data_IF_376393318599
#
_entry.id   IF_376393318599
#
_cell.length_a   1.000
_cell.length_b   1.000
_cell.length_c   1.000
_cell.angle_alpha   90.00
_cell.angle_beta   90.00
_cell.angle_gamma   90.00
#
_symmetry.space_group_name_H-M   'P 1'
#
loop_
_entity.id
_entity.type
_entity.pdbx_description
1 polymer ?
#
# COMPACT_ATOMS: atom_id res chain seq x y z
N UNK A 1 28.75 -17.53 1.50
CA UNK A 1 28.63 -18.77 1.70
C UNK A 1 28.43 -19.84 0.43
N UNK A 2 27.65 -19.84 -0.27
CA UNK A 2 27.06 -20.64 -1.27
C UNK A 2 28.22 -20.77 -2.26
N UNK A 3 28.80 -19.89 -2.71
CA UNK A 3 29.98 -20.16 -3.61
C UNK A 3 31.49 -21.06 -3.19
N UNK A 4 31.63 -20.81 -1.68
CA UNK A 4 32.68 -21.60 -0.94
C UNK A 4 32.02 -23.31 -0.69
N UNK A 5 30.83 -24.06 -0.49
CA UNK A 5 30.38 -25.24 -0.50
C UNK A 5 30.18 -25.29 0.91
N UNK A 6 30.70 -24.27 2.05
CA UNK A 6 30.46 -25.01 3.13
C UNK A 6 28.89 -24.92 3.56
N UNK A 7 27.75 -25.15 3.03
CA UNK A 7 26.46 -24.91 3.95
C UNK A 7 25.59 -25.89 2.65
N UNK A 8 24.60 -26.77 2.60
CA UNK A 8 23.29 -27.26 2.36
C UNK A 8 22.42 -26.14 1.73
N UNK A 9 22.01 -26.14 0.49
CA UNK A 9 20.83 -24.97 0.42
C UNK A 9 20.25 -24.65 1.13
N UNK A 10 19.37 -25.68 2.25
CA UNK A 10 18.69 -25.59 3.31
C UNK A 10 19.04 -24.93 4.44
N UNK A 11 20.04 -25.10 4.79
CA UNK A 11 21.33 -24.64 5.87
C UNK A 11 21.40 -22.86 5.75
N UNK A 12 21.38 -22.70 4.25
CA UNK A 12 22.00 -21.65 3.35
C UNK A 12 20.07 -20.57 3.33
N UNK A 13 18.77 -21.22 3.04
CA UNK A 13 17.52 -20.59 3.54
C UNK A 13 17.50 -20.64 4.92
N UNK A 14 17.77 -21.38 6.21
CA UNK A 14 17.22 -21.47 7.33
C UNK A 14 18.30 -19.89 7.87
N UNK A 15 19.31 -19.86 7.33
CA UNK A 15 20.00 -18.79 7.63
C UNK A 15 19.41 -17.81 7.30
N UNK A 16 19.11 -17.44 6.13
CA UNK A 16 18.23 -16.04 5.17
C UNK A 16 17.16 -16.03 6.36
N UNK A 17 16.50 -17.12 6.77
CA UNK A 17 15.21 -16.61 7.16
C UNK A 17 15.47 -15.85 8.81
N UNK A 18 16.39 -16.80 9.17
CA UNK A 18 16.80 -15.99 10.56
C UNK A 18 17.57 -14.58 10.77
N UNK A 19 17.82 -14.09 9.70
CA UNK A 19 18.93 -13.06 9.78
C UNK A 19 18.29 -12.05 8.92
N UNK A 20 17.16 -12.46 7.94
CA UNK A 20 16.89 -11.10 6.81
C UNK A 20 14.86 -11.49 7.72
N UNK A 21 14.78 -12.37 7.36
CA UNK A 21 13.27 -12.25 7.68
C UNK A 21 12.48 -11.92 8.98
N UNK A 22 13.20 -12.95 10.00
CA UNK A 22 13.35 -12.54 11.39
C UNK A 22 13.26 -10.71 11.62
N UNK A 23 14.40 -10.13 11.61
CA UNK A 23 14.93 -8.95 11.31
C UNK A 23 13.36 -8.41 10.93
N UNK A 24 13.70 -7.97 9.39
CA UNK A 24 12.47 -7.37 9.22
C UNK A 24 10.86 -7.31 9.52
N UNK A 25 10.58 -8.27 9.85
CA UNK A 25 9.39 -8.46 10.92
C UNK A 25 9.11 -8.02 11.81
N UNK A 26 10.25 -7.66 12.88
CA UNK A 26 10.53 -7.50 13.95
C UNK A 26 10.47 -5.89 14.14
N UNK A 27 10.82 -5.42 12.81
CA UNK A 27 11.00 -3.61 12.24
C UNK A 27 9.31 -3.20 12.39
N UNK A 28 8.26 -3.83 11.59
CA UNK A 28 6.89 -3.86 11.89
C UNK A 28 6.45 -3.79 13.42
N UNK A 29 6.96 -4.46 14.41
CA UNK A 29 6.70 -4.01 15.43
C UNK A 29 6.76 -2.96 16.85
N UNK A 30 7.68 -2.33 16.10
CA UNK A 30 8.27 -0.92 16.91
C UNK A 30 7.21 0.32 16.32
N UNK A 31 6.70 0.84 17.45
CA UNK A 31 5.73 1.54 17.45
C UNK A 31 6.24 3.07 17.32
N UNK A 32 7.40 3.60 17.24
CA UNK A 32 8.04 4.46 16.90
C UNK A 32 9.62 4.27 16.54
N UNK A 33 10.30 4.16 15.21
CA UNK A 33 11.30 3.92 15.25
C UNK A 33 12.10 5.61 14.13
N UNK A 34 13.19 5.64 14.20
CA UNK A 34 14.34 6.35 13.82
C UNK A 34 15.27 5.59 12.88
N UNK A 35 15.06 5.80 11.85
CA UNK A 35 16.20 5.14 10.78
C UNK A 35 17.18 6.36 10.52
N UNK A 36 18.38 6.04 10.45
CA UNK A 36 19.67 6.66 9.90
C UNK A 36 20.18 5.79 8.58
N UNK A 37 19.98 6.22 7.67
CA UNK A 37 21.11 5.83 6.83
C UNK A 37 22.81 5.88 6.99
N UNK A 38 23.57 5.03 7.04
CA UNK A 38 24.75 4.70 7.51
C UNK A 38 25.69 4.75 6.30
N UNK A 39 26.10 5.30 5.82
CA UNK A 39 26.67 4.99 4.00
C UNK A 39 28.38 4.44 4.73
N UNK A 40 28.63 4.44 5.93
CA UNK A 40 30.13 3.79 6.44
C UNK A 40 29.58 2.89 6.78
N UNK A 41 28.31 2.43 7.05
CA UNK A 41 27.86 1.17 7.83
C UNK A 41 28.88 -0.32 6.95
N UNK A 42 29.91 -1.14 7.26
CA UNK A 42 30.58 -2.26 7.44
C UNK A 42 29.20 -3.24 6.75
N UNK A 43 29.51 -3.44 5.53
CA UNK A 43 28.48 -4.85 5.37
C UNK A 43 28.94 -5.68 5.75
N UNK A 44 28.37 -7.00 6.06
CA UNK A 44 28.69 -8.29 6.51
C UNK A 44 28.88 -9.32 5.86
N UNK A 45 30.07 -8.92 4.70
CA UNK A 45 30.25 -10.02 3.41
C UNK A 45 30.49 -10.94 3.47
N UNK A 46 30.82 -11.84 4.78
CA UNK A 46 31.37 -12.96 5.10
C UNK A 46 29.74 -13.79 5.30
N UNK A 47 28.79 -12.83 5.50
CA UNK A 47 27.60 -13.80 6.11
C UNK A 47 26.75 -14.05 4.93
N UNK A 48 26.91 -13.39 3.69
CA UNK A 48 26.14 -13.13 2.27
C UNK A 48 26.08 -14.65 1.95
N UNK A 49 24.97 -15.05 1.74
CA UNK A 49 23.98 -16.44 1.68
C UNK A 49 24.07 -16.51 0.15
N UNK A 50 24.39 -15.48 -0.18
CA UNK A 50 23.89 -14.71 -2.01
C UNK A 50 22.30 -15.48 -2.40
N UNK A 51 21.37 -15.36 -1.32
CA UNK A 51 20.31 -15.51 -1.37
C UNK A 51 19.50 -13.77 -1.12
N UNK A 52 18.28 -13.38 -2.00
CA UNK A 52 17.74 -11.95 -2.22
C UNK A 52 16.32 -12.21 -1.81
N UNK A 53 15.86 -10.87 -1.19
CA UNK A 53 14.50 -11.01 -1.56
C UNK A 53 14.54 -9.35 -1.84
N UNK A 54 12.92 -9.23 -2.80
CA UNK A 54 12.85 -7.90 -2.82
C UNK A 54 11.89 -6.86 -1.48
N UNK A 55 12.45 -5.71 -1.59
CA UNK A 55 11.89 -5.05 -0.58
C UNK A 55 10.22 -5.03 0.13
N UNK A 56 9.73 -4.94 -1.57
CA UNK A 56 8.47 -5.51 -1.28
C UNK A 56 7.81 -6.99 -0.80
N UNK A 57 8.27 -7.55 -1.42
CA UNK A 57 8.38 -9.15 -0.81
C UNK A 57 8.48 -8.99 0.74
N UNK A 58 9.54 -8.19 1.14
CA UNK A 58 9.83 -8.79 2.02
C UNK A 58 8.81 -7.75 3.77
N UNK A 59 8.31 -6.65 2.91
CA UNK A 59 6.91 -5.85 3.88
C UNK A 59 6.00 -6.66 3.80
N UNK A 60 5.40 -7.04 2.41
CA UNK A 60 4.49 -8.21 2.72
C UNK A 60 4.36 -9.35 4.08
N UNK A 61 5.75 -10.24 3.88
CA UNK A 61 6.28 -10.98 4.69
C UNK A 61 5.72 -10.51 6.45
N UNK A 62 6.41 -9.60 6.29
CA UNK A 62 6.65 -8.73 7.57
C UNK A 62 5.25 -7.94 8.39
N UNK A 63 4.48 -7.67 7.11
CA UNK A 63 2.97 -7.46 7.73
C UNK A 63 2.08 -8.69 8.12
N UNK A 64 2.11 -9.39 7.24
CA UNK A 64 1.32 -10.16 7.52
C UNK A 64 1.88 -11.14 9.06
N UNK A 65 3.16 -11.25 9.24
CA UNK A 65 3.31 -11.66 10.37
C UNK A 65 3.43 -10.57 11.82
N UNK A 66 2.47 -9.58 11.93
CA UNK A 66 2.24 -9.05 12.52
C UNK A 66 1.49 -9.89 13.67
N UNK A 67 1.05 -9.62 15.02
CA UNK A 67 0.72 -9.94 15.76
C UNK A 67 -0.29 -9.68 16.37
N UNK A 68 0.30 -7.96 16.85
CA UNK A 68 -1.14 -7.00 16.94
C UNK A 68 -0.74 -5.72 16.12
N UNK A 69 -2.31 -5.15 15.58
CA UNK A 69 -2.22 -4.13 14.43
C UNK A 69 -2.39 -2.78 15.48
N UNK A 70 -2.40 -3.09 16.78
CA UNK A 70 -3.16 -1.62 17.24
C UNK A 70 -1.88 -0.72 17.25
N UNK A 71 -0.42 -0.52 16.93
CA UNK A 71 0.40 -0.10 16.44
C UNK A 71 0.09 0.91 14.80
N UNK A 72 -1.03 0.26 14.13
CA UNK A 72 -0.65 0.80 12.74
C UNK A 72 -2.11 1.01 12.64
N UNK A 73 -2.96 1.13 14.06
CA UNK A 73 -4.83 1.39 13.62
C UNK A 73 -5.05 2.56 13.19
N UNK A 74 -4.27 3.30 13.50
CA UNK A 74 -4.18 5.10 13.17
C UNK A 74 -3.66 5.15 11.57
N UNK A 75 -3.60 4.28 11.06
CA UNK A 75 -2.63 3.94 9.66
C UNK A 75 -3.49 3.12 8.68
N UNK A 76 -4.44 2.58 9.38
CA UNK A 76 -5.39 1.66 8.56
C UNK A 76 -6.35 2.69 7.16
N UNK A 77 -6.75 2.12 6.10
CA UNK A 77 -7.53 3.17 5.44
C UNK A 77 -9.34 3.08 5.71
N UNK A 78 -9.66 3.84 5.70
CA UNK A 78 -10.81 4.48 6.21
C UNK A 78 -11.90 3.47 5.73
N UNK A 79 -12.85 2.94 6.69
CA UNK A 79 -13.98 2.21 6.51
C UNK A 79 -14.45 2.65 5.36
N UNK A 80 -14.84 3.89 4.72
CA UNK A 80 -15.87 4.32 3.74
C UNK A 80 -15.08 4.67 2.83
N UNK A 81 -13.51 4.58 2.98
CA UNK A 81 -13.44 4.31 1.31
C UNK A 81 -12.97 3.38 0.99
N UNK A 82 -12.59 3.68 -0.47
CA UNK A 82 -12.53 2.86 -1.70
C UNK A 82 -11.24 2.76 -2.14
N UNK A 83 -11.05 1.37 -2.52
CA UNK A 83 -9.47 1.13 -3.40
C UNK A 83 -9.52 0.65 -4.60
N UNK A 84 -8.59 1.49 -5.35
CA UNK A 84 -8.47 1.73 -6.48
C UNK A 84 -7.04 1.24 -7.17
N UNK A 85 -7.35 0.25 -8.28
CA UNK A 85 -5.81 -0.35 -8.48
C UNK A 85 -4.59 0.56 -8.97
N UNK A 86 -3.39 0.50 -8.80
CA UNK A 86 -2.63 1.38 -8.44
C UNK A 86 -1.54 0.89 -9.89
N UNK A 87 -1.50 -0.45 -9.83
CA UNK A 87 -0.33 -1.75 -10.65
C UNK A 87 -1.34 -2.79 -11.31
N UNK A 88 -1.05 -3.32 -12.41
CA UNK A 88 -1.76 -3.93 -13.68
C UNK A 88 -1.49 -4.97 -12.72
N UNK A 89 -0.50 -5.54 -12.02
CA UNK A 89 0.20 -7.06 -12.05
C UNK A 89 0.20 -7.01 -10.25
N UNK A 90 0.09 -8.26 -10.13
CA UNK A 90 0.32 -9.03 -8.59
C UNK A 90 0.89 -10.43 -8.45
N UNK A 91 1.27 -10.63 -9.70
CA UNK A 91 1.67 -12.40 -9.91
C UNK A 91 3.04 -13.08 -9.15
N UNK A 92 4.02 -11.87 -8.80
CA UNK A 92 5.26 -12.06 -8.85
C UNK A 92 5.37 -11.70 -7.40
N UNK A 93 4.37 -11.29 -6.65
CA UNK A 93 4.26 -10.80 -5.39
C UNK A 93 3.97 -12.31 -4.07
N UNK A 94 2.83 -12.89 -4.79
CA UNK A 94 2.41 -13.80 -4.09
C UNK A 94 1.66 -13.98 -3.34
N UNK A 95 0.77 -12.95 -3.78
CA UNK A 95 -0.81 -12.95 -2.84
C UNK A 95 -1.39 -13.94 -2.03
N UNK A 96 -1.85 -13.89 -1.33
CA UNK A 96 -2.96 -15.13 -0.86
C UNK A 96 -4.12 -14.70 -1.15
N UNK A 97 -5.08 -16.52 -1.51
CA UNK A 97 -6.26 -16.31 -1.71
C UNK A 97 -6.93 -14.94 -1.11
N UNK A 98 -7.31 -14.39 0.00
CA UNK A 98 -7.77 -12.99 0.04
C UNK A 98 -7.34 -11.88 0.43
N UNK A 99 -6.23 -11.37 0.04
CA UNK A 99 -5.21 -10.36 -0.49
C UNK A 99 -5.81 -10.64 -1.84
N UNK A 100 -5.47 -11.71 -2.98
CA UNK A 100 -5.94 -11.61 -4.34
C UNK A 100 -7.68 -10.99 -4.29
N UNK A 101 -8.38 -11.80 -3.83
CA UNK A 101 -9.76 -11.42 -3.84
C UNK A 101 -9.85 -9.60 -3.47
N UNK A 102 -9.26 -9.09 -2.00
CA UNK A 102 -9.70 -7.60 -2.12
C UNK A 102 -8.76 -6.58 -3.30
N UNK A 103 -8.09 -7.01 -3.60
CA UNK A 103 -7.16 -6.39 -4.87
C UNK A 103 -7.88 -6.80 -6.19
N UNK A 104 -8.67 -7.61 -6.33
CA UNK A 104 -9.60 -7.88 -7.48
C UNK A 104 -11.08 -6.76 -7.78
N UNK A 105 -11.11 -6.85 -5.97
CA UNK A 105 -13.02 -5.79 -5.75
C UNK A 105 -12.26 -4.51 -6.34
N UNK A 106 -11.00 -3.54 -6.18
CA UNK A 106 -10.45 -2.80 -5.62
C UNK A 106 -10.41 -2.01 -7.08
N UNK A 107 -11.75 -1.49 -7.60
CA UNK A 107 -11.95 -0.81 -8.62
C UNK A 107 -12.05 0.65 -8.36
N UNK A 108 -11.90 1.22 -7.23
CA UNK A 108 -12.05 2.69 -6.86
C UNK A 108 -13.80 3.04 -6.55
N UNK A 109 -14.74 2.00 -6.17
CA UNK A 109 -16.18 2.59 -6.59
C UNK A 109 -16.94 2.23 -5.04
N UNK A 110 -16.14 0.76 -4.64
CA UNK A 110 -17.27 0.46 -3.22
C UNK A 110 -15.99 0.71 -2.47
N UNK A 111 -16.78 0.91 -0.88
CA UNK A 111 -16.03 1.00 0.02
C UNK A 111 -15.80 -0.03 0.84
N UNK A 112 -14.80 -0.06 1.65
CA UNK A 112 -14.02 -1.30 2.30
C UNK A 112 -15.14 -1.95 3.08
N UNK A 113 -16.25 -1.48 3.19
CA UNK A 113 -17.41 -1.80 4.05
C UNK A 113 -17.94 -2.80 3.21
N UNK A 114 -18.39 -2.74 1.96
CA UNK A 114 -19.19 -3.79 1.06
C UNK A 114 -18.28 -4.45 0.42
N UNK A 115 -16.71 -4.56 0.52
CA UNK A 115 -15.75 -5.49 0.14
C UNK A 115 -15.79 -6.54 1.44
N UNK A 116 -15.97 -6.36 2.46
CA UNK A 116 -15.65 -6.63 3.74
C UNK A 116 -17.26 -7.54 3.84
N UNK A 117 -18.42 -7.11 3.48
CA UNK A 117 -19.70 -7.41 3.11
C UNK A 117 -19.84 -8.70 2.17
N UNK A 118 -19.05 -8.57 1.21
CA UNK A 118 -18.87 -9.74 -0.10
C UNK A 118 -18.10 -10.38 0.17
N UNK A 119 -16.82 -10.63 0.96
CA UNK A 119 -15.77 -11.46 1.04
C UNK A 119 -16.42 -12.32 2.49
N UNK A 120 -17.58 -11.86 3.15
CA UNK A 120 -17.85 -12.41 4.40
C UNK A 120 -16.71 -12.39 5.27
N UNK A 121 -15.98 -11.35 5.47
CA UNK A 121 -15.35 -11.25 6.35
C UNK A 121 -15.36 -9.72 7.50
N UNK A 122 -14.69 -9.72 8.47
CA UNK A 122 -14.69 -9.09 9.37
C UNK A 122 -13.96 -7.38 8.55
N UNK A 123 -14.59 -6.17 8.59
CA UNK A 123 -13.89 -4.75 8.07
C UNK A 123 -12.85 -4.65 8.49
N UNK A 124 -12.36 -5.15 9.90
CA UNK A 124 -11.07 -5.03 10.57
C UNK A 124 -9.86 -5.34 9.46
N UNK A 125 -10.40 -7.17 9.56
CA UNK A 125 -9.37 -7.99 8.44
C UNK A 125 -9.36 -7.77 6.90
N UNK A 126 -10.27 -6.62 6.38
CA UNK A 126 -10.21 -5.98 5.02
C UNK A 126 -9.12 -5.26 5.25
N UNK A 127 -9.39 -3.94 6.20
CA UNK A 127 -8.39 -2.98 6.45
C UNK A 127 -6.91 -3.29 6.63
N UNK A 128 -6.95 -4.21 7.16
CA UNK A 128 -5.59 -4.90 7.37
C UNK A 128 -4.93 -5.14 6.12
N UNK A 129 -5.44 -6.32 5.25
CA UNK A 129 -5.81 -6.21 3.86
C UNK A 129 -5.13 -5.60 2.79
N UNK A 130 -6.06 -4.53 3.07
CA UNK A 130 -5.96 -3.42 2.46
C UNK A 130 -4.91 -2.56 2.97
N UNK A 131 -4.09 -1.93 3.66
CA UNK A 131 -3.42 -1.66 4.67
C UNK A 131 -1.50 -2.41 3.57
N UNK A 132 -1.94 -3.97 4.20
CA UNK A 132 -0.70 -4.43 3.08
C UNK A 132 -0.20 -4.42 1.88
N UNK A 133 -1.59 -4.25 1.28
CA UNK A 133 -1.56 -4.19 -0.29
C UNK A 133 -1.37 -2.19 -1.11
N UNK A 134 -1.64 -1.60 0.11
CA UNK A 134 -1.63 -0.25 -0.32
C UNK A 134 0.48 -0.33 0.18
N UNK A 135 0.55 -1.04 1.28
CA UNK A 135 2.07 -0.78 1.52
C UNK A 135 3.32 -1.08 0.48
N UNK A 136 2.60 -2.26 -0.52
CA UNK A 136 3.22 -2.71 -1.28
C UNK A 136 2.63 -1.58 -2.81
N UNK A 137 1.89 -0.94 -2.78
CA UNK A 137 2.14 0.04 -4.05
C UNK A 137 1.00 -0.73 -4.84
N UNK A 138 0.14 -1.74 -4.56
CA UNK A 138 -0.54 -2.71 -5.56
C UNK A 138 -1.78 -1.63 -5.46
N UNK A 139 -2.64 -1.49 -4.29
CA UNK A 139 -3.74 -0.36 -4.61
C UNK A 139 -3.19 1.30 -3.73
N UNK A 140 -4.16 1.94 -3.80
CA UNK A 140 -4.35 3.18 -3.23
C UNK A 140 -5.97 3.45 -2.83
N UNK A 141 -6.08 4.24 -1.95
CA UNK A 141 -6.87 4.43 -1.28
C UNK A 141 -7.56 5.98 -2.02
N UNK A 142 -8.63 5.83 -1.62
CA UNK A 142 -9.58 6.90 -2.66
C UNK A 142 -10.71 7.30 -1.28
N UNK A 143 -10.75 8.14 -1.18
CA UNK A 143 -11.85 9.20 -0.19
C UNK A 143 -12.98 8.63 -1.34
N UNK A 144 -14.30 8.52 -0.57
CA UNK A 144 -15.48 9.07 -1.18
C UNK A 144 -16.42 9.67 0.06
N UNK A 145 -16.88 10.44 -1.69
CA UNK A 145 -18.34 11.15 -0.88
C UNK A 145 -19.18 10.55 -0.18
N UNK A 146 -19.50 10.88 1.41
CA UNK A 146 -20.67 10.48 1.83
C UNK A 146 -21.94 10.92 1.53
N UNK A 147 -23.27 10.24 1.00
CA UNK A 147 -24.01 10.79 0.71
C UNK A 147 -24.34 12.43 1.48
N UNK A 148 -24.27 13.06 2.34
CA UNK A 148 -24.39 14.40 2.67
C UNK A 148 -23.13 15.08 2.42
N UNK A 149 -21.99 14.49 2.05
CA UNK A 149 -21.63 15.57 1.06
C UNK A 149 -22.10 15.44 -0.34
N UNK A 150 -22.55 14.33 -1.08
CA UNK A 150 -22.89 14.45 -2.24
C UNK A 150 -24.43 15.46 -2.38
N UNK A 151 -25.00 15.51 -1.25
CA UNK A 151 -25.95 16.08 -1.54
C UNK A 151 -25.95 17.59 -1.00
N UNK A 152 -24.59 17.84 -0.32
CA UNK A 152 -24.37 19.77 0.00
C UNK A 152 -23.65 19.69 -1.54
N UNK A 153 -22.75 19.09 -2.04
CA UNK A 153 -22.23 19.68 -3.58
C UNK A 153 -23.21 19.82 -4.56
N UNK A 154 -24.41 18.64 -4.66
CA UNK A 154 -25.33 18.97 -5.61
C UNK A 154 -26.37 19.93 -5.53
N UNK A 155 -26.10 20.35 -3.86
CA UNK A 155 -27.58 21.56 -3.77
C UNK A 155 -26.54 22.89 -3.76
N UNK A 156 -25.25 22.73 -4.12
CA UNK A 156 -24.47 23.79 -4.44
C UNK A 156 -24.24 24.37 -6.12
N UNK A 157 -24.49 23.34 -6.81
CA UNK A 157 -24.27 23.26 -8.42
C UNK A 157 -23.32 22.98 -8.89
N UNK A 158 -22.44 22.39 -7.90
CA UNK A 158 -20.85 22.59 -7.81
C UNK A 158 -21.07 21.08 -8.55
N UNK A 159 -20.86 20.92 -9.62
CA UNK A 159 -20.75 19.16 -10.95
C UNK A 159 -19.54 18.70 -10.54
N UNK A 160 -19.28 17.59 -10.12
CA UNK A 160 -18.06 17.06 -10.16
C UNK A 160 -17.29 17.01 -11.84
N UNK A 161 -16.15 17.17 -11.77
CA UNK A 161 -15.55 17.37 -12.94
C UNK A 161 -15.43 15.52 -13.15
N UNK A 162 -16.27 15.39 -14.07
CA UNK A 162 -15.68 13.84 -14.44
C UNK A 162 -14.53 13.84 -15.02
N UNK A 163 -13.16 13.54 -14.87
CA UNK A 163 -11.88 13.13 -15.60
C UNK A 163 -12.48 12.06 -16.00
N UNK A 164 -12.75 12.11 -17.31
CA UNK A 164 -13.07 11.03 -18.51
C UNK A 164 -12.10 10.80 -19.17
N UNK A 165 -11.48 9.78 -18.89
CA UNK A 165 -10.07 9.64 -19.86
C UNK A 165 -10.90 8.62 -20.93
N UNK A 166 -11.18 10.46 -21.46
CA UNK A 166 -11.40 9.95 -23.47
C UNK A 166 -9.68 10.73 -23.92
N UNK A 167 -8.72 10.10 -23.53
CA UNK A 167 -7.81 10.53 -24.92
C UNK A 167 -8.35 10.53 -26.54
N UNK A 168 -8.87 11.88 -26.58
CA UNK A 168 -8.64 12.03 -28.35
C UNK A 168 -7.31 12.91 -28.11
N UNK A 169 -6.19 12.63 -28.89
CA UNK A 169 -5.08 13.27 -29.21
C UNK A 169 -5.64 14.92 -30.36
N UNK A 170 -5.93 15.80 -29.15
CA UNK A 170 -5.78 17.02 -30.04
C UNK A 170 -4.67 17.93 -28.84
N UNK A 171 -3.45 18.09 -29.15
CA UNK A 171 -2.85 19.58 -28.66
C UNK A 171 -3.91 20.98 -28.46
N UNK A 172 -3.65 20.88 -27.50
CA UNK A 172 -4.08 22.47 -26.99
C UNK A 172 -3.50 22.42 -25.41
N UNK A 173 -2.50 23.56 -25.26
CA UNK A 173 -1.90 24.32 -24.38
C UNK A 173 -3.16 24.73 -23.46
N UNK A 174 -4.00 24.28 -22.28
CA UNK A 174 -4.98 24.58 -21.73
C UNK A 174 -4.53 25.43 -20.75
N UNK A 175 -4.00 27.13 -20.62
CA UNK A 175 -3.81 27.86 -19.94
C UNK A 175 -4.20 27.52 -18.68
N UNK A 176 -3.67 26.80 -17.45
CA UNK A 176 -4.33 26.72 -15.91
C UNK A 176 -4.67 28.16 -15.90
N UNK A 177 -6.46 28.11 -15.45
CA UNK A 177 -6.69 29.15 -15.19
C UNK A 177 -6.47 30.16 -13.65
N UNK A 178 -6.12 31.27 -13.93
CA UNK A 178 -5.31 31.72 -12.97
C UNK A 178 -6.51 31.80 -11.52
N UNK A 179 -8.25 31.52 -11.55
CA UNK A 179 -8.88 31.45 -10.47
C UNK A 179 -8.70 30.18 -9.97
N UNK A 180 -8.10 28.55 -10.41
CA UNK A 180 -7.44 27.36 -10.26
C UNK A 180 -6.12 27.93 -8.96
N UNK A 181 -5.07 28.69 -8.96
CA UNK A 181 -4.14 29.06 -8.64
C UNK A 181 -4.38 29.57 -7.69
N UNK A 182 -5.24 30.60 -7.55
CA UNK A 182 -5.78 31.37 -6.60
C UNK A 182 -7.29 30.57 -5.34
N UNK A 183 -7.34 29.34 -5.97
CA UNK A 183 -8.18 28.65 -5.04
C UNK A 183 -7.07 27.70 -3.96
N UNK A 184 -6.30 27.56 -4.41
CA UNK A 184 -5.26 26.66 -4.01
C UNK A 184 -4.70 27.18 -3.22
N UNK A 185 -4.13 27.89 -3.69
CA UNK A 185 -3.32 29.15 -2.56
C UNK A 185 -4.50 29.29 -1.60
N UNK A 186 -5.53 29.82 -1.76
CA UNK A 186 -6.11 30.17 -0.59
C UNK A 186 -6.57 29.16 0.46
N UNK A 187 -6.72 27.46 -0.18
CA UNK A 187 -6.78 26.76 0.52
C UNK A 187 -5.75 26.62 1.32
N UNK A 188 -4.41 26.43 0.88
CA UNK A 188 -3.16 26.27 1.75
C UNK A 188 -2.72 26.96 2.78
N UNK A 189 -3.55 27.89 2.58
CA UNK A 189 -3.03 28.94 3.69
C UNK A 189 -3.79 28.75 5.40
N UNK A 190 -4.49 27.50 5.50
CA UNK A 190 -5.43 27.73 6.88
C UNK A 190 -4.35 26.47 7.40
#
# INVERSE_FOLDING_TARGET
LKTKGFMHPEQLRLLFHAQVIRSVCGLFRLKDAKFRFDSKATLPTIEMTGLSISATKATLIGLRALPDWNGLADKLPETTSALSRAMVGHRQLGLDPMEAAVWKLANGSIPLTDIATRLGKSLETVQQISFRLISVGLVAEVPMLTSYQQNYWQSQGLEPVAVGANRTEEDNHQELSNRFVQHLLGFLRR
#
